data_IF_303481551111
#
_entry.id   IF_303481551111
#
_cell.length_a   1.000
_cell.length_b   1.000
_cell.length_c   1.000
_cell.angle_alpha   90.00
_cell.angle_beta   90.00
_cell.angle_gamma   90.00
#
_symmetry.space_group_name_H-M   'P 1'
#
loop_
_entity.id
_entity.type
_entity.pdbx_description
1 polymer ?
#
# COMPACT_ATOMS: atom_id res chain seq x y z
N UNK A 1 -13.15 14.92 -0.33
CA UNK A 1 -12.13 14.81 -1.46
C UNK A 1 -11.43 13.70 -2.29
N UNK A 2 -10.87 13.80 -2.95
CA UNK A 2 -10.34 13.11 -3.80
C UNK A 2 -8.73 13.13 -3.73
N UNK A 3 -7.69 12.29 -3.20
CA UNK A 3 -6.23 12.51 -2.92
C UNK A 3 -5.78 12.21 -4.39
N UNK A 4 -5.01 13.27 -5.03
CA UNK A 4 -4.70 13.48 -5.89
C UNK A 4 -3.05 13.47 -6.04
N UNK A 5 -1.68 13.64 -7.02
CA UNK A 5 -0.61 14.26 -6.88
C UNK A 5 -0.32 15.82 -6.67
N UNK A 6 -1.51 16.53 -6.32
CA UNK A 6 -1.16 18.36 -5.96
C UNK A 6 -1.21 17.89 -4.42
N UNK A 7 -1.80 16.84 -3.51
CA UNK A 7 -1.91 16.65 -2.18
C UNK A 7 -0.62 16.20 -1.73
N UNK A 8 -0.30 16.40 0.01
CA UNK A 8 0.84 16.92 0.19
C UNK A 8 0.02 15.95 2.01
N UNK A 9 1.35 15.26 2.55
CA UNK A 9 0.77 14.91 3.58
C UNK A 9 1.33 16.13 4.57
N UNK A 10 -0.01 15.75 5.69
CA UNK A 10 0.70 16.59 7.01
C UNK A 10 1.51 16.40 7.73
N UNK A 11 3.31 17.38 7.55
CA UNK A 11 3.97 16.84 8.64
C UNK A 11 3.99 17.28 9.90
N UNK A 12 2.93 18.38 10.71
CA UNK A 12 2.35 17.94 11.72
C UNK A 12 2.18 17.13 12.63
N UNK A 13 0.52 16.85 11.77
CA UNK A 13 -0.10 16.05 12.06
C UNK A 13 0.65 14.54 12.08
N UNK A 14 1.63 13.90 10.99
CA UNK A 14 2.63 12.87 11.48
C UNK A 14 3.35 12.83 12.47
N UNK A 15 3.62 13.92 12.93
CA UNK A 15 4.19 14.08 13.97
C UNK A 15 3.24 13.75 15.12
N UNK A 16 2.38 14.24 15.57
CA UNK A 16 1.46 14.63 16.76
C UNK A 16 1.22 12.91 16.48
N UNK A 17 1.01 12.66 15.44
CA UNK A 17 0.28 10.95 15.37
C UNK A 17 1.61 9.42 15.38
N UNK A 18 2.93 10.22 15.44
CA UNK A 18 3.82 9.36 15.81
C UNK A 18 4.09 8.37 14.46
N UNK A 19 3.84 9.19 13.45
CA UNK A 19 3.47 8.26 12.22
C UNK A 19 4.72 8.88 11.29
N UNK A 20 6.03 8.10 12.02
CA UNK A 20 7.61 8.65 11.78
C UNK A 20 7.66 8.37 10.19
N UNK A 21 7.14 7.17 9.51
CA UNK A 21 7.07 6.34 8.49
C UNK A 21 6.76 7.37 7.11
N UNK A 22 5.40 7.66 7.09
CA UNK A 22 4.91 8.69 6.55
C UNK A 22 5.50 9.80 6.67
N UNK A 23 6.15 10.58 7.77
CA UNK A 23 6.78 11.71 7.58
C UNK A 23 8.29 11.91 6.94
N UNK A 24 8.85 10.50 7.46
CA UNK A 24 9.87 10.60 6.77
C UNK A 24 9.97 10.26 4.88
N UNK A 25 9.21 10.00 4.77
CA UNK A 25 9.20 9.24 3.09
C UNK A 25 7.89 10.77 2.50
N UNK A 26 7.21 11.57 3.24
CA UNK A 26 7.03 12.94 2.90
C UNK A 26 8.45 14.00 2.82
N UNK A 27 9.02 14.35 3.65
CA UNK A 27 10.12 15.34 3.93
C UNK A 27 11.21 14.54 2.80
N UNK A 28 11.88 13.29 2.45
CA UNK A 28 12.43 12.58 1.72
C UNK A 28 12.15 12.90 -0.21
N UNK A 29 10.34 12.94 -0.18
CA UNK A 29 10.31 13.28 -1.64
C UNK A 29 10.25 14.99 -1.49
N UNK A 30 9.95 15.95 -0.87
CA UNK A 30 10.05 17.18 -0.76
C UNK A 30 11.75 17.49 -1.03
N UNK A 31 12.81 17.05 -0.08
CA UNK A 31 13.87 16.91 -0.18
C UNK A 31 14.64 16.86 -1.74
N UNK A 32 13.74 15.38 -2.59
CA UNK A 32 14.41 15.35 -3.53
C UNK A 32 14.26 16.17 -4.75
N UNK A 33 12.95 16.88 -5.16
CA UNK A 33 12.03 17.74 -5.79
C UNK A 33 12.38 18.82 -5.54
N UNK A 34 12.79 19.60 -4.27
CA UNK A 34 13.60 20.75 -3.56
C UNK A 34 15.65 20.65 -4.64
N UNK A 35 16.25 19.31 -4.45
CA UNK A 35 17.25 19.25 -4.55
C UNK A 35 17.25 19.10 -6.33
N UNK A 36 16.22 18.93 -6.85
CA UNK A 36 16.33 18.89 -8.32
C UNK A 36 16.69 19.97 -8.79
N UNK A 37 15.00 20.79 -8.19
CA UNK A 37 15.05 22.44 -9.17
C UNK A 37 16.74 23.10 -9.06
N UNK A 38 16.96 23.23 -7.67
CA UNK A 38 18.47 23.89 -7.23
C UNK A 38 19.45 23.08 -7.86
N UNK A 39 19.28 22.20 -8.71
CA UNK A 39 20.31 21.46 -9.15
C UNK A 39 20.21 21.36 -10.79
N UNK A 40 19.23 21.69 -11.38
CA UNK A 40 18.77 21.24 -12.92
C UNK A 40 18.63 19.43 -13.01
N UNK A 41 18.58 18.92 -12.44
CA UNK A 41 18.23 17.49 -12.20
C UNK A 41 17.10 17.15 -12.45
N UNK A 42 16.56 16.17 -13.29
CA UNK A 42 15.51 15.81 -13.74
C UNK A 42 15.10 14.65 -12.71
N UNK A 43 13.73 14.94 -11.63
CA UNK A 43 13.31 13.88 -11.05
C UNK A 43 12.22 13.79 -10.60
N UNK A 44 11.79 12.47 -11.00
CA UNK A 44 10.55 11.70 -10.97
C UNK A 44 9.97 11.24 -9.42
N UNK A 45 9.06 10.85 -9.26
CA UNK A 45 8.40 10.56 -7.77
C UNK A 45 7.48 9.68 -8.27
N UNK A 46 7.51 8.50 -7.74
CA UNK A 46 6.23 7.68 -7.60
C UNK A 46 6.17 7.41 -6.40
N UNK A 47 4.36 7.59 -6.07
CA UNK A 47 4.09 6.78 -4.64
C UNK A 47 2.82 5.49 -5.20
N UNK A 48 3.30 4.70 -4.68
CA UNK A 48 3.03 3.61 -4.89
C UNK A 48 2.12 3.26 -3.26
N UNK A 49 0.62 2.79 -3.23
CA UNK A 49 0.14 2.29 -2.32
C UNK A 49 0.68 1.09 -1.48
N UNK A 50 -0.42 0.18 -1.21
CA UNK A 50 0.17 -1.15 -0.15
C UNK A 50 0.50 -1.98 -1.45
N UNK A 51 2.13 -2.61 -1.79
CA UNK A 51 2.28 -2.89 -2.77
C UNK A 51 1.91 -4.39 -2.27
N UNK A 52 1.59 -5.46 -3.00
CA UNK A 52 1.58 -6.75 -3.13
C UNK A 52 2.21 -7.33 -4.59
N UNK A 53 1.33 -8.52 -4.86
CA UNK A 53 2.30 -9.52 -5.81
C UNK A 53 3.10 -10.85 -5.47
N UNK A 54 3.83 -11.24 -6.49
CA UNK A 54 4.84 -12.45 -6.00
C UNK A 54 5.59 -11.92 -5.23
N UNK A 55 6.33 -12.69 -4.81
CA UNK A 55 7.67 -12.76 -3.91
C UNK A 55 9.29 -13.41 -4.74
N UNK A 56 9.50 -12.46 -5.19
CA UNK A 56 11.00 -13.17 -6.01
C UNK A 56 11.93 -13.42 -5.08
N UNK A 57 12.05 -13.14 -3.48
CA UNK A 57 12.81 -13.54 -2.49
C UNK A 57 11.65 -13.32 -1.34
N UNK A 58 12.23 -14.84 -0.41
CA UNK A 58 11.09 -15.04 0.52
C UNK A 58 12.34 -14.91 2.10
N UNK A 59 13.38 -14.42 1.99
CA UNK A 59 13.91 -14.45 3.40
C UNK A 59 13.69 -13.28 4.42
N UNK A 60 13.24 -12.40 3.73
CA UNK A 60 12.79 -11.20 4.15
C UNK A 60 11.66 -10.42 4.05
N UNK A 61 10.35 -10.89 4.67
CA UNK A 61 9.09 -10.27 3.83
C UNK A 61 9.34 -8.46 4.17
N UNK A 62 8.45 -8.17 3.43
CA UNK A 62 8.20 -6.81 3.22
C UNK A 62 6.89 -6.67 4.53
N UNK A 63 6.72 -5.44 4.54
CA UNK A 63 5.78 -4.58 5.73
C UNK A 63 4.44 -5.16 4.72
N UNK A 64 4.40 -4.81 3.95
CA UNK A 64 2.75 -5.54 3.00
C UNK A 64 3.03 -6.90 2.88
N UNK A 65 3.76 -7.51 2.29
CA UNK A 65 3.45 -8.84 2.55
C UNK A 65 2.80 -9.77 4.09
N UNK A 66 3.68 -8.85 4.78
CA UNK A 66 2.99 -9.24 6.23
C UNK A 66 1.43 -9.17 6.68
N UNK A 67 1.18 -7.76 6.15
CA UNK A 67 -0.19 -7.29 6.32
C UNK A 67 -1.09 -8.37 5.43
N UNK A 68 -0.51 -9.00 4.27
CA UNK A 68 -1.51 -9.57 3.88
C UNK A 68 -1.60 -11.31 4.72
N UNK A 69 -0.51 -11.16 5.00
CA UNK A 69 -0.45 -12.82 5.96
C UNK A 69 -1.21 -12.39 7.72
N UNK A 70 -1.57 -11.14 7.69
CA UNK A 70 -2.05 -11.09 9.15
C UNK A 70 -3.29 -11.03 8.53
N UNK A 71 -3.83 -10.91 7.25
CA UNK A 71 -5.10 -10.66 6.94
C UNK A 71 -5.77 -12.05 7.29
N UNK A 72 -4.73 -12.99 6.58
CA UNK A 72 -5.15 -14.52 6.28
C UNK A 72 -5.26 -14.79 7.55
N UNK A 73 -4.08 -14.86 8.35
CA UNK A 73 -3.89 -15.53 9.41
C UNK A 73 -4.49 -15.32 10.79
N UNK A 74 -5.02 -14.16 10.75
CA UNK A 74 -5.51 -13.27 11.77
C UNK A 74 -4.40 -13.32 12.96
N UNK A 75 -5.14 -12.64 14.16
CA UNK A 75 -4.29 -12.17 15.46
C UNK A 75 -5.05 -11.19 16.23
N UNK A 76 -4.15 -10.84 17.44
CA UNK A 76 -4.70 -9.95 18.62
C UNK A 76 -4.98 -8.39 18.16
N UNK A 77 -4.14 -8.07 17.01
CA UNK A 77 -4.21 -6.60 16.76
C UNK A 77 -5.00 -5.90 15.63
N UNK A 78 -5.58 -4.59 16.22
CA UNK A 78 -7.04 -4.58 15.07
C UNK A 78 -6.33 -3.60 14.12
N UNK A 79 -6.93 -3.91 12.84
CA UNK A 79 -7.25 -2.97 11.68
C UNK A 79 -7.93 -1.88 11.57
N UNK A 80 -7.57 -1.05 10.97
CA UNK A 80 -8.69 0.37 11.10
C UNK A 80 -9.50 0.03 9.57
N UNK A 81 -10.89 0.35 9.87
CA UNK A 81 -11.54 0.53 8.04
C UNK A 81 -11.41 1.65 7.83
N UNK A 82 -10.26 1.38 6.71
CA UNK A 82 -10.20 2.28 5.44
C UNK A 82 -10.71 2.35 4.72
N UNK A 83 -9.96 3.19 3.31
CA UNK A 83 -9.85 2.80 1.85
C UNK A 83 -8.30 1.86 2.18
N UNK A 84 -8.49 0.74 1.57
CA UNK A 84 -7.07 -0.02 1.60
C UNK A 84 -6.25 -0.12 0.21
N UNK A 85 -5.54 0.71 -0.01
CA UNK A 85 -5.36 1.22 -1.93
C UNK A 85 -4.25 0.11 -2.30
N UNK A 86 -4.43 -0.96 -3.06
CA UNK A 86 -3.28 -1.73 -3.44
C UNK A 86 -2.51 -1.77 -4.51
N UNK A 87 -1.07 -1.87 -4.76
CA UNK A 87 -0.96 -2.06 -6.01
C UNK A 87 -0.12 -3.01 -6.30
N UNK A 88 -0.12 -4.07 -7.60
CA UNK A 88 0.91 -5.14 -7.56
C UNK A 88 2.28 -4.74 -8.45
N UNK A 89 3.27 -5.37 -7.46
CA UNK A 89 4.85 -4.96 -7.48
C UNK A 89 5.18 -5.01 -8.70
N UNK A 90 4.78 -5.66 -10.20
CA UNK A 90 4.90 -5.97 -10.89
C UNK A 90 4.53 -4.23 -12.11
N UNK A 91 3.40 -3.74 -11.49
CA UNK A 91 2.36 -3.13 -12.11
C UNK A 91 3.38 -1.61 -11.03
N UNK A 92 3.75 -1.60 -10.27
CA UNK A 92 4.74 -0.48 -9.98
C UNK A 92 6.48 -0.67 -10.67
N UNK A 93 6.86 -1.57 -11.05
CA UNK A 93 7.79 -1.80 -11.76
C UNK A 93 7.36 -1.29 -13.11
N UNK A 94 6.43 -1.39 -13.74
CA UNK A 94 5.73 -1.13 -15.33
C UNK A 94 5.67 0.38 -15.01
N UNK A 95 4.95 0.95 -14.11
CA UNK A 95 5.11 2.23 -14.42
C UNK A 95 6.29 3.16 -13.67
N UNK A 96 7.37 2.63 -13.45
CA UNK A 96 8.46 3.00 -12.83
C UNK A 96 9.57 3.48 -14.30
N UNK A 97 9.48 2.13 -15.18
CA UNK A 97 9.66 2.26 -16.60
C UNK A 97 9.00 2.98 -17.43
N UNK A 98 7.72 3.39 -17.31
CA UNK A 98 6.99 3.90 -18.46
C UNK A 98 7.45 5.51 -18.04
N UNK A 99 7.28 5.96 -16.48
CA UNK A 99 7.53 7.34 -15.91
C UNK A 99 8.57 7.44 -16.36
N UNK A 100 9.59 6.67 -16.46
CA UNK A 100 11.26 6.98 -16.77
C UNK A 100 11.37 7.23 -18.17
N UNK A 101 10.44 6.41 -19.08
CA UNK A 101 10.58 7.08 -20.51
C UNK A 101 9.55 8.61 -20.83
N UNK A 102 8.42 8.45 -20.18
CA UNK A 102 7.34 9.36 -20.87
C UNK A 102 6.98 10.50 -19.72
N UNK A 103 7.28 10.76 -18.61
CA UNK A 103 7.05 11.60 -17.88
C UNK A 103 7.58 12.66 -17.92
N UNK A 104 7.47 14.17 -17.77
CA UNK A 104 7.77 14.88 -17.15
C UNK A 104 8.66 15.68 -16.61
N UNK A 105 9.43 16.51 -16.73
CA UNK A 105 10.81 16.94 -15.79
C UNK A 105 9.39 17.38 -14.17
N UNK A 106 10.11 16.97 -12.89
CA UNK A 106 9.60 17.37 -11.81
C UNK A 106 8.03 16.86 -11.70
N UNK A 107 7.88 15.81 -11.95
CA UNK A 107 6.30 15.10 -12.01
C UNK A 107 6.17 14.60 -10.52
N UNK A 108 5.04 14.36 -10.30
CA UNK A 108 4.80 13.00 -9.34
C UNK A 108 3.83 12.39 -9.72
N UNK A 109 3.66 10.85 -9.08
CA UNK A 109 2.28 10.21 -10.31
C UNK A 109 2.00 9.24 -9.07
N UNK A 110 0.36 8.70 -8.34
CA UNK A 110 0.24 8.30 -7.34
C UNK A 110 -0.41 6.86 -8.33
N UNK A 111 0.61 5.36 -8.02
CA UNK A 111 0.52 4.02 -8.44
C UNK A 111 -0.55 3.37 -7.25
N UNK A 112 -1.78 2.97 -7.79
CA UNK A 112 -2.42 2.92 -7.13
C UNK A 112 -3.55 1.81 -7.93
N UNK A 113 -3.83 0.82 -7.83
CA UNK A 113 -5.18 0.35 -8.85
C UNK A 113 -6.32 0.62 -7.95
N UNK A 114 -7.34 -0.41 -7.99
CA UNK A 114 -8.60 0.10 -7.24
C UNK A 114 -8.55 0.08 -5.93
N UNK A 115 -9.33 1.17 -5.17
CA UNK A 115 -9.80 0.70 -3.47
C UNK A 115 -10.98 0.12 -3.19
N UNK A 116 -10.82 -0.47 -2.19
CA UNK A 116 -11.94 -0.94 -1.38
C UNK A 116 -11.80 -0.63 -0.23
N UNK A 117 -12.66 -0.90 0.78
CA UNK A 117 -12.59 -0.25 2.37
C UNK A 117 -12.15 -1.68 3.00
N UNK A 118 -11.48 -1.71 4.05
CA UNK A 118 -10.73 -2.85 4.91
C UNK A 118 -11.92 -3.82 4.95
N UNK A 119 -13.11 -3.56 5.31
CA UNK A 119 -13.99 -4.90 5.17
C UNK A 119 -14.65 -5.30 4.54
N UNK A 120 -14.61 -4.35 2.85
CA UNK A 120 -14.78 -5.48 1.33
C UNK A 120 -13.72 -5.89 0.96
N UNK A 121 -11.96 -5.79 1.37
CA UNK A 121 -11.05 -6.25 1.16
C UNK A 121 -11.31 -7.79 2.24
N UNK A 122 -11.69 -7.47 3.33
CA UNK A 122 -11.73 -8.97 4.03
C UNK A 122 -12.88 -10.07 3.48
N UNK A 123 -14.32 -9.70 3.06
CA UNK A 123 -14.72 -10.25 2.79
C UNK A 123 -14.40 -10.83 0.86
N UNK A 124 -13.69 -9.87 0.45
CA UNK A 124 -13.31 -10.88 -0.86
C UNK A 124 -12.40 -11.78 -0.34
N UNK A 125 -11.14 -11.41 0.52
CA UNK A 125 -10.47 -12.43 1.01
C UNK A 125 -10.66 -13.56 1.28
N UNK A 126 -12.19 -13.75 2.31
CA UNK A 126 -13.05 -14.87 2.75
C UNK A 126 -13.86 -15.66 1.82
N UNK A 127 -13.75 -14.88 0.30
CA UNK A 127 -14.81 -15.37 -0.64
C UNK A 127 -13.41 -15.93 -1.29
N UNK A 128 -12.35 -15.63 -1.91
CA UNK A 128 -11.58 -16.56 -2.33
C UNK A 128 -11.07 -17.35 -1.84
N UNK A 129 -10.75 -17.17 -0.19
CA UNK A 129 -9.94 -18.14 0.53
C UNK A 129 -10.61 -19.01 1.58
N UNK A 130 -11.37 -19.27 1.39
CA UNK A 130 -12.59 -19.84 3.06
C UNK A 130 -11.63 -20.40 3.97
N UNK A 131 -10.78 -21.49 3.68
CA UNK A 131 -9.87 -22.06 4.18
C UNK A 131 -8.87 -21.46 5.64
N UNK A 132 -8.71 -20.15 5.46
CA UNK A 132 -8.18 -19.45 6.35
C UNK A 132 -8.65 -19.10 7.42
N UNK A 133 -8.05 -18.62 8.87
CA UNK A 133 -8.49 -17.63 9.92
C UNK A 133 -9.35 -16.59 9.64
N UNK A 134 -8.74 -15.45 9.06
CA UNK A 134 -9.16 -14.40 9.35
C UNK A 134 -10.01 -13.74 10.80
N UNK A 135 -9.11 -14.28 11.77
CA UNK A 135 -9.48 -13.58 13.76
C UNK A 135 -8.91 -12.86 14.16
N UNK A 136 -9.52 -11.46 13.42
CA UNK A 136 -8.57 -10.40 14.26
C UNK A 136 -9.73 -9.10 13.92
N UNK A 137 -9.80 -8.38 14.55
CA UNK A 137 -10.31 -6.93 15.04
C UNK A 137 -10.58 -5.87 13.50
N UNK A 138 -11.51 -5.71 13.46
CA UNK A 138 -11.68 -4.24 12.66
C UNK A 138 -12.45 -3.47 12.86
N UNK A 139 -12.05 -2.06 12.80
CA UNK A 139 -12.64 -0.99 13.84
C UNK A 139 -12.77 0.20 12.93
N UNK A 140 -13.82 0.87 13.17
CA UNK A 140 -14.47 1.88 11.87
C UNK A 140 -13.20 2.98 12.48
N UNK A 141 -12.74 3.84 11.86
CA UNK A 141 -12.41 4.76 11.91
C UNK A 141 -12.66 6.21 10.98
N UNK A 142 -12.79 7.49 11.42
CA UNK A 142 -13.47 8.55 10.71
C UNK A 142 -12.98 8.41 9.61
N UNK A 143 -11.10 8.46 9.08
CA UNK A 143 -11.01 8.97 7.41
C UNK A 143 -10.94 7.61 6.46
N UNK A 144 -11.53 8.19 5.27
CA UNK A 144 -11.63 7.12 4.13
C UNK A 144 -12.00 8.21 3.64
N UNK A 145 -10.65 8.53 2.90
CA UNK A 145 -10.16 9.73 1.44
C UNK A 145 -10.03 8.93 0.72
N UNK A 146 -10.06 8.06 -0.75
CA UNK A 146 -9.66 7.65 -1.58
C UNK A 146 -8.52 8.34 -2.19
N UNK A 147 -7.88 7.79 -3.46
CA UNK A 147 -6.91 8.20 -4.26
C UNK A 147 -7.37 7.94 -5.35
N UNK A 148 -6.62 8.86 -6.34
CA UNK A 148 -6.81 8.42 -7.84
C UNK A 148 -5.45 8.31 -8.72
N UNK A 149 -5.09 7.14 -9.29
CA UNK A 149 -4.02 7.35 -10.25
C UNK A 149 -3.76 7.52 -11.87
N UNK A 150 -5.13 8.49 -11.99
CA UNK A 150 -5.77 8.95 -13.41
C UNK A 150 -4.35 9.56 -13.96
N UNK A 151 -3.84 10.19 -13.42
CA UNK A 151 -2.22 10.77 -14.36
C UNK A 151 -1.39 9.57 -14.66
N UNK A 152 -1.48 8.76 -13.82
CA UNK A 152 -0.12 7.87 -14.71
C UNK A 152 -1.10 6.89 -15.63
N UNK A 153 -2.47 6.71 -15.17
CA UNK A 153 -2.78 6.06 -16.61
C UNK A 153 -3.08 6.79 -17.85
N UNK A 154 -3.19 7.60 -17.45
CA UNK A 154 -3.11 9.42 -19.00
C UNK A 154 -1.73 8.92 -19.49
N UNK A 155 -1.04 8.53 -19.07
CA UNK A 155 0.82 7.95 -19.47
C UNK A 155 0.99 6.59 -20.16
N UNK A 156 -0.75 5.87 -20.29
CA UNK A 156 -0.76 4.55 -20.69
C UNK A 156 -0.64 3.57 -19.98
N UNK A 157 -0.28 3.70 -18.11
CA UNK A 157 -0.15 2.69 -17.37
C UNK A 157 -1.67 1.55 -17.27
N UNK A 158 -1.53 0.82 -17.08
CA UNK A 158 -2.77 -0.25 -17.30
C UNK A 158 -2.00 -1.56 -15.91
N UNK A 159 -2.74 -1.24 -15.47
CA UNK A 159 -2.55 -2.20 -13.77
C UNK A 159 -3.25 -3.10 -13.88
N UNK A 160 -2.76 -4.57 -13.85
CA UNK A 160 -3.70 -5.55 -13.59
C UNK A 160 -4.52 -5.59 -12.45
N UNK A 161 -5.61 -6.41 -12.81
CA UNK A 161 -6.92 -6.64 -11.78
C UNK A 161 -6.41 -6.80 -10.39
N UNK A 162 -7.35 -6.53 -9.32
CA UNK A 162 -6.70 -6.52 -7.85
C UNK A 162 -7.10 -8.27 -7.42
N UNK A 163 -7.82 -8.69 -8.17
CA UNK A 163 -7.97 -10.21 -7.94
C UNK A 163 -6.86 -11.17 -8.47
N UNK A 164 -6.33 -10.68 -9.58
CA UNK A 164 -5.37 -11.03 -10.22
C UNK A 164 -3.76 -11.19 -9.39
N UNK A 165 -3.61 -9.51 -8.89
CA UNK A 165 -2.49 -9.46 -7.85
C UNK A 165 -2.74 -10.19 -6.31
N UNK A 166 -4.14 -10.37 -5.81
CA UNK A 166 -4.40 -11.50 -4.87
C UNK A 166 -4.10 -12.77 -4.88
N UNK A 167 -4.27 -13.56 -5.97
CA UNK A 167 -3.98 -14.81 -6.46
C UNK A 167 -2.51 -15.13 -6.24
N UNK A 168 -2.05 -13.91 -7.08
CA UNK A 168 -0.70 -13.97 -7.27
C UNK A 168 0.01 -14.08 -6.10
N UNK A 169 -0.47 -13.29 -5.37
CA UNK A 169 0.65 -13.27 -3.77
C UNK A 169 -0.12 -14.34 -2.77
N UNK A 170 -0.72 -14.95 -3.15
CA UNK A 170 -1.72 -15.36 -2.09
C UNK A 170 -0.36 -17.04 -2.04
N UNK A 171 -0.87 -17.21 -3.50
CA UNK A 171 -0.11 -18.79 -4.36
C UNK A 171 1.34 -18.69 -3.92
N UNK A 172 2.12 -17.34 -4.06
CA UNK A 172 3.23 -17.12 -3.86
C UNK A 172 4.13 -16.89 -2.31
N UNK A 173 2.75 -16.97 -1.34
CA UNK A 173 3.43 -17.27 -0.11
C UNK A 173 2.89 -18.70 0.35
N UNK A 174 2.33 -19.54 -0.01
CA UNK A 174 1.68 -20.80 0.45
C UNK A 174 2.82 -21.49 -0.52
N UNK A 175 3.53 -21.55 -1.82
CA UNK A 175 4.40 -21.86 -2.33
C UNK A 175 5.85 -21.68 -1.40
N UNK A 176 5.85 -20.52 -0.74
CA UNK A 176 6.98 -20.50 0.32
C UNK A 176 7.22 -20.80 1.37
N UNK A 177 6.07 -21.45 1.70
CA UNK A 177 5.53 -22.30 3.05
C UNK A 177 5.21 -20.90 4.24
N UNK A 178 4.90 -19.45 3.67
CA UNK A 178 4.64 -18.28 5.10
C UNK A 178 3.53 -18.57 5.56
N UNK A 179 2.15 -19.65 5.01
CA UNK A 179 0.72 -19.53 5.24
C UNK A 179 0.66 -20.75 6.05
N UNK A 180 0.89 -20.60 7.70
CA UNK A 180 0.21 -21.34 8.88
C UNK A 180 -0.68 -21.06 9.11
N UNK A 181 -1.57 -22.03 10.03
CA UNK A 181 -2.36 -21.42 10.84
C UNK A 181 -2.17 -20.59 12.11
N UNK A 182 -0.53 -20.36 12.39
CA UNK A 182 -0.21 -19.81 13.68
C UNK A 182 -0.88 -18.38 13.88
N UNK A 183 -1.11 -17.40 14.53
CA UNK A 183 -2.22 -15.92 14.57
C UNK A 183 -0.27 -15.22 14.37
N UNK A 184 -0.25 -13.99 14.09
CA UNK A 184 0.84 -13.52 13.57
C UNK A 184 0.69 -11.82 14.11
N UNK A 185 1.38 -11.05 14.11
CA UNK A 185 1.02 -9.25 14.77
C UNK A 185 1.45 -8.73 13.62
N UNK A 186 0.00 -7.72 13.01
CA UNK A 186 0.34 -6.81 12.57
C UNK A 186 1.08 -5.37 12.16
N UNK A 187 1.37 -5.54 11.04
CA UNK A 187 2.83 -4.04 11.33
C UNK A 187 2.20 -3.09 11.54
N UNK A 188 3.19 -2.46 12.80
CA UNK A 188 3.17 -1.16 13.63
C UNK A 188 2.31 -0.17 12.71
N UNK A 189 2.97 -0.22 12.13
CA UNK A 189 2.22 0.63 10.85
C UNK A 189 0.52 0.81 10.48
N UNK A 190 0.43 -0.25 10.58
CA UNK A 190 -0.86 -0.59 10.39
C UNK A 190 -1.80 -0.94 11.33
N UNK A 191 -1.40 -0.97 12.56
CA UNK A 191 -2.20 -1.03 14.07
C UNK A 191 -3.32 -0.16 14.55
N UNK A 192 -4.47 -0.10 14.75
CA UNK A 192 -4.97 0.62 15.54
C UNK A 192 -4.59 0.46 16.87
N UNK A 193 -4.25 2.10 18.00
CA UNK A 193 -3.84 1.82 18.80
C UNK A 193 -5.39 1.34 19.52
N UNK A 194 -4.80 0.10 20.84
CA UNK A 194 -6.19 -0.13 21.58
C UNK A 194 -7.45 0.70 22.10
N UNK A 195 -8.02 0.58 21.65
CA UNK A 195 -9.20 1.50 21.99
C UNK A 195 -9.11 0.95 23.85
N UNK A 196 -8.87 1.04 24.67
CA UNK A 196 -9.06 0.78 26.08
C UNK A 196 -10.18 0.47 26.10
N UNK A 197 -10.88 -0.56 26.56
CA UNK A 197 -11.94 -0.63 26.99
C UNK A 197 -12.49 -0.07 28.25
#
# INVERSE_FOLDING_TARGET
RIIDETCWSDKKSCKENENWYCLAKTEAEEMALEYSEKNGLHVITVCPALVLGPLLQTVLLSTSSKVLLYVMKGGPDAIGNTFFPIVDVRDVADALLLVYDKAGPSERYICSQEQMDTKDFLDLMKSMYPNYSYTFKVVDVDTRVGLTSEKLKKLGWKPRKLEETLVDSVESHEKAGLVDDEPCRLPYLYRVPDAQE
#
